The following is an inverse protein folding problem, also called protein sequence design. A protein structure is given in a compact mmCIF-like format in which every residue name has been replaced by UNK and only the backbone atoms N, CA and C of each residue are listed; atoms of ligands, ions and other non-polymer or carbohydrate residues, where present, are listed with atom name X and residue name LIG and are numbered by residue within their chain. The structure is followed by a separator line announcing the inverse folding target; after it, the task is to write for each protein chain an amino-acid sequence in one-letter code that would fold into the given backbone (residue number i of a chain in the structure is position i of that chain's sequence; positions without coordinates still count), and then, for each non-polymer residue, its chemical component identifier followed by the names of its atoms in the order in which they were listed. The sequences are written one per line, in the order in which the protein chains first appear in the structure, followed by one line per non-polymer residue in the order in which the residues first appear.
data_IF_693245746877
#
_entry.id   IF_693245746877
#
_cell.length_a   1.000
_cell.length_b   1.000
_cell.length_c   1.000
_cell.angle_alpha   90.00
_cell.angle_beta   90.00
_cell.angle_gamma   90.00
#
_symmetry.space_group_name_H-M   'P 1'
#
loop_
_entity.id
_entity.type
_entity.pdbx_description
1 polymer ?
2 polymer ?
3 non-polymer ?
4 water ?
#
# COMPACT_ATOMS: atom_id res chain seq x y z
N UNK A 13 -0.71 16.16 -13.56
CA UNK A 13 0.22 15.33 -14.38
C UNK A 13 0.99 14.32 -13.53
N UNK A 14 1.84 13.53 -14.17
CA UNK A 14 2.62 12.52 -13.46
C UNK A 14 3.66 13.14 -12.54
N UNK A 15 3.89 14.44 -12.69
CA UNK A 15 4.87 15.14 -11.86
C UNK A 15 4.26 15.63 -10.55
N UNK A 16 2.96 15.41 -10.38
CA UNK A 16 2.24 15.81 -9.18
C UNK A 16 3.06 15.38 -7.96
N UNK A 17 3.00 16.15 -6.87
CA UNK A 17 3.76 15.81 -5.68
C UNK A 17 3.02 14.85 -4.74
N UNK A 18 1.74 14.62 -5.02
CA UNK A 18 0.93 13.72 -4.21
C UNK A 18 -0.29 13.22 -4.97
N UNK A 19 -0.85 12.12 -4.49
CA UNK A 19 -2.03 11.53 -5.12
C UNK A 19 -2.63 10.49 -4.20
N UNK A 20 -3.89 10.17 -4.45
CA UNK A 20 -4.60 9.16 -3.68
C UNK A 20 -5.11 8.16 -4.70
N UNK A 21 -4.82 6.89 -4.48
CA UNK A 21 -5.29 5.86 -5.39
C UNK A 21 -5.75 4.64 -4.60
N UNK A 22 -6.61 3.83 -5.21
CA UNK A 22 -7.14 2.64 -4.56
C UNK A 22 -6.95 1.40 -5.42
N UNK A 23 -7.02 0.24 -4.78
CA UNK A 23 -6.88 -1.05 -5.44
C UNK A 23 -7.85 -1.99 -4.72
N UNK A 24 -8.77 -2.60 -5.47
CA UNK A 24 -9.73 -3.52 -4.88
C UNK A 24 -9.29 -4.95 -5.13
N UNK A 25 -9.05 -5.68 -4.05
CA UNK A 25 -8.61 -7.07 -4.12
C UNK A 25 -9.85 -7.97 -4.12
N UNK A 26 -9.98 -8.80 -5.14
CA UNK A 26 -11.13 -9.70 -5.26
C UNK A 26 -10.83 -11.10 -4.74
N UNK A 27 -11.88 -11.87 -4.45
CA UNK A 27 -11.73 -13.22 -3.89
C UNK A 27 -10.78 -13.10 -2.71
N UNK A 28 -10.95 -12.04 -1.93
CA UNK A 28 -10.07 -11.77 -0.79
C UNK A 28 -9.89 -12.91 0.20
N UNK A 29 -10.99 -13.54 0.61
CA UNK A 29 -10.94 -14.64 1.56
C UNK A 29 -10.06 -15.80 1.06
N UNK A 30 -9.82 -15.83 -0.25
CA UNK A 30 -9.02 -16.88 -0.86
C UNK A 30 -7.59 -16.44 -1.22
N UNK A 31 -7.21 -15.23 -0.80
CA UNK A 31 -5.89 -14.69 -1.08
C UNK A 31 -4.79 -15.61 -0.53
N UNK A 32 -3.81 -15.93 -1.38
CA UNK A 32 -2.71 -16.81 -1.00
C UNK A 32 -1.34 -16.27 -1.41
N UNK A 33 -1.30 -15.60 -2.56
CA UNK A 33 -0.07 -15.01 -3.08
C UNK A 33 -0.14 -13.51 -2.84
N UNK A 34 1.01 -12.86 -2.97
CA UNK A 34 1.07 -11.41 -2.82
C UNK A 34 0.42 -10.84 -4.08
N UNK A 35 -0.38 -9.78 -3.94
CA UNK A 35 -1.02 -9.15 -5.09
C UNK A 35 -0.51 -7.73 -5.24
N UNK A 36 -0.42 -7.26 -6.48
CA UNK A 36 0.11 -5.94 -6.77
C UNK A 36 -0.85 -5.12 -7.64
N UNK A 37 -1.05 -3.85 -7.30
CA UNK A 37 -1.95 -2.99 -8.05
C UNK A 37 -1.25 -2.37 -9.24
N UNK A 38 -2.02 -1.74 -10.15
CA UNK A 38 -1.41 -1.10 -11.31
C UNK A 38 -0.68 0.10 -10.71
N UNK A 39 0.23 0.73 -11.47
CA UNK A 39 0.94 1.88 -10.91
C UNK A 39 0.21 3.23 -10.94
N UNK A 40 0.49 4.05 -9.93
CA UNK A 40 -0.04 5.40 -9.83
C UNK A 40 1.22 6.25 -9.88
N UNK A 41 1.28 7.20 -10.81
CA UNK A 41 2.47 8.03 -10.91
C UNK A 41 2.42 9.31 -10.10
N UNK A 42 3.46 9.49 -9.29
CA UNK A 42 3.63 10.66 -8.43
C UNK A 42 5.13 10.95 -8.55
N UNK A 43 5.49 12.21 -8.82
CA UNK A 43 6.89 12.59 -9.00
C UNK A 43 7.46 11.77 -10.16
N UNK A 44 6.57 11.43 -11.08
CA UNK A 44 6.89 10.65 -12.28
C UNK A 44 7.44 9.26 -12.00
N UNK A 45 7.17 8.73 -10.81
CA UNK A 45 7.62 7.39 -10.44
C UNK A 45 6.39 6.51 -10.21
N UNK A 46 6.50 5.20 -10.50
CA UNK A 46 5.37 4.28 -10.30
C UNK A 46 5.20 3.79 -8.87
N UNK A 47 4.07 4.13 -8.25
CA UNK A 47 3.77 3.69 -6.89
C UNK A 47 2.68 2.62 -6.95
N UNK A 48 2.82 1.57 -6.14
CA UNK A 48 1.86 0.48 -6.14
C UNK A 48 1.49 0.00 -4.74
N UNK A 49 0.29 -0.56 -4.64
CA UNK A 49 -0.20 -1.13 -3.40
C UNK A 49 0.14 -2.62 -3.46
N UNK A 50 0.67 -3.15 -2.37
CA UNK A 50 1.02 -4.56 -2.28
C UNK A 50 0.24 -5.15 -1.10
N UNK A 51 -0.47 -6.25 -1.33
CA UNK A 51 -1.26 -6.89 -0.28
C UNK A 51 -0.95 -8.38 -0.25
N UNK A 52 -0.89 -8.95 0.95
CA UNK A 52 -0.59 -10.36 1.11
C UNK A 52 -1.03 -10.87 2.47
N UNK A 53 -1.36 -12.17 2.57
CA UNK A 53 -1.76 -12.66 3.88
C UNK A 53 -0.48 -12.91 4.67
N UNK A 54 -0.52 -12.67 5.97
CA UNK A 54 0.66 -12.88 6.82
C UNK A 54 0.22 -13.66 8.07
N UNK A 55 1.17 -14.31 8.73
CA UNK A 55 0.85 -15.09 9.93
C UNK A 55 1.80 -14.74 11.07
N UNK A 62 -5.23 -15.19 5.75
CA UNK A 62 -5.25 -15.84 7.05
C UNK A 62 -4.32 -15.13 8.05
N UNK A 63 -4.76 -15.05 9.30
CA UNK A 63 -4.01 -14.40 10.39
C UNK A 63 -4.01 -12.87 10.34
N UNK A 64 -3.15 -12.27 9.52
CA UNK A 64 -3.14 -10.81 9.42
C UNK A 64 -3.03 -10.32 7.98
N UNK A 65 -3.38 -9.05 7.77
CA UNK A 65 -3.33 -8.45 6.45
C UNK A 65 -2.02 -7.70 6.26
N UNK A 66 -1.22 -8.13 5.28
CA UNK A 66 0.02 -7.45 4.96
C UNK A 66 -0.34 -6.36 3.95
N UNK A 67 0.02 -5.12 4.23
CA UNK A 67 -0.32 -3.98 3.37
C UNK A 67 0.90 -3.05 3.25
N UNK A 68 1.47 -2.96 2.05
CA UNK A 68 2.66 -2.14 1.81
C UNK A 68 2.55 -1.22 0.61
N UNK A 69 3.37 -0.17 0.62
CA UNK A 69 3.43 0.79 -0.48
C UNK A 69 4.78 0.55 -1.16
N UNK A 70 4.75 0.37 -2.48
CA UNK A 70 5.97 0.11 -3.25
C UNK A 70 6.26 1.25 -4.21
N UNK A 71 7.55 1.53 -4.42
CA UNK A 71 7.96 2.60 -5.32
C UNK A 71 9.08 2.23 -6.28
N UNK A 72 8.84 2.46 -7.57
CA UNK A 72 9.85 2.23 -8.61
C UNK A 72 10.58 0.89 -8.49
N UNK A 73 9.85 -0.18 -8.19
CA UNK A 73 10.49 -1.49 -8.02
C UNK A 73 10.99 -2.18 -9.28
N UNK A 74 10.37 -1.90 -10.43
CA UNK A 74 10.78 -2.54 -11.67
C UNK A 74 12.11 -2.01 -12.23
N UNK A 75 12.39 -0.72 -12.02
CA UNK A 75 13.63 -0.11 -12.52
C UNK A 75 14.90 -0.79 -12.03
N UNK A 76 15.86 -0.96 -12.94
CA UNK A 76 17.13 -1.59 -12.59
C UNK A 76 18.13 -0.53 -12.11
N UNK A 77 17.66 0.70 -11.95
CA UNK A 77 18.52 1.78 -11.48
C UNK A 77 18.84 1.60 -10.00
N UNK A 78 20.06 1.95 -9.61
CA UNK A 78 20.47 1.85 -8.21
C UNK A 78 20.88 3.23 -7.71
N UNK A 79 20.57 4.27 -8.48
CA UNK A 79 20.94 5.63 -8.12
C UNK A 79 19.79 6.47 -7.57
N UNK A 80 18.56 5.98 -7.73
CA UNK A 80 17.39 6.72 -7.29
C UNK A 80 17.01 6.62 -5.82
N UNK A 81 16.32 7.65 -5.35
CA UNK A 81 15.81 7.67 -3.98
C UNK A 81 14.67 8.69 -3.94
N UNK A 82 13.68 8.42 -3.11
CA UNK A 82 12.55 9.33 -2.98
C UNK A 82 11.96 9.20 -1.59
N UNK A 83 11.93 10.30 -0.85
CA UNK A 83 11.36 10.25 0.47
C UNK A 83 9.89 10.62 0.37
N UNK A 84 9.05 9.87 1.08
CA UNK A 84 7.62 10.14 1.05
C UNK A 84 6.94 9.76 2.35
N UNK A 85 5.79 10.38 2.57
CA UNK A 85 4.95 10.09 3.72
C UNK A 85 3.70 9.56 3.06
N UNK A 86 2.99 8.66 3.73
CA UNK A 86 1.78 8.12 3.14
C UNK A 86 0.80 7.64 4.19
N UNK A 87 -0.46 7.56 3.79
CA UNK A 87 -1.49 7.06 4.67
C UNK A 87 -2.05 5.83 3.98
N UNK A 88 -1.86 4.67 4.61
CA UNK A 88 -2.35 3.40 4.08
C UNK A 88 -3.69 3.12 4.75
N UNK A 89 -4.74 3.01 3.95
CA UNK A 89 -6.07 2.80 4.49
C UNK A 89 -6.88 1.66 3.87
N UNK A 90 -7.63 0.96 4.71
CA UNK A 90 -8.50 -0.10 4.24
C UNK A 90 -9.89 0.51 4.40
N UNK A 91 -10.56 0.70 3.27
CA UNK A 91 -11.88 1.32 3.23
C UNK A 91 -13.01 0.51 3.84
N UNK A 92 -13.81 1.17 4.66
CA UNK A 92 -14.98 0.53 5.25
C UNK A 92 -16.11 1.06 4.38
N UNK A 93 -16.71 0.20 3.57
CA UNK A 93 -17.77 0.63 2.66
C UNK A 93 -19.07 1.08 3.31
N UNK A 94 -19.30 0.68 4.55
CA UNK A 94 -20.52 1.06 5.27
C UNK A 94 -20.44 2.43 5.94
N UNK A 95 -19.23 2.82 6.35
CA UNK A 95 -19.04 4.09 7.04
C UNK A 95 -17.55 4.44 6.93
N UNK A 96 -17.21 5.44 6.12
CA UNK A 96 -15.80 5.77 5.96
C UNK A 96 -15.12 6.19 7.25
N UNK A 97 -15.90 6.59 8.25
CA UNK A 97 -15.32 6.97 9.53
C UNK A 97 -14.80 5.72 10.24
N UNK A 98 -15.22 4.56 9.74
CA UNK A 98 -14.80 3.28 10.30
C UNK A 98 -13.64 2.69 9.48
N UNK A 99 -13.23 3.38 8.42
CA UNK A 99 -12.10 2.91 7.61
C UNK A 99 -10.89 2.91 8.52
N UNK A 100 -9.99 1.95 8.34
CA UNK A 100 -8.82 1.88 9.19
C UNK A 100 -7.55 2.30 8.46
N UNK A 101 -6.79 3.20 9.06
CA UNK A 101 -5.56 3.66 8.43
C UNK A 101 -4.37 3.82 9.37
N UNK A 102 -3.18 3.75 8.79
CA UNK A 102 -1.93 3.91 9.52
C UNK A 102 -1.06 4.74 8.60
N UNK A 103 -0.13 5.50 9.16
CA UNK A 103 0.73 6.31 8.32
C UNK A 103 2.19 5.87 8.40
N UNK A 104 2.93 6.17 7.34
CA UNK A 104 4.33 5.82 7.27
C UNK A 104 5.15 6.98 6.72
N UNK A 105 6.45 6.91 6.93
CA UNK A 105 7.40 7.91 6.45
C UNK A 105 8.60 7.04 6.09
N UNK A 106 9.04 7.11 4.84
CA UNK A 106 10.13 6.25 4.41
C UNK A 106 10.93 6.79 3.23
N UNK A 107 12.23 6.52 3.23
CA UNK A 107 13.09 6.92 2.11
C UNK A 107 13.13 5.70 1.19
N UNK A 108 12.42 5.78 0.07
CA UNK A 108 12.41 4.66 -0.88
C UNK A 108 13.64 4.70 -1.79
N UNK A 109 14.25 3.54 -2.02
CA UNK A 109 15.37 3.41 -2.94
C UNK A 109 15.47 1.94 -3.37
N UNK A 110 16.36 1.62 -4.31
CA UNK A 110 16.43 0.25 -4.82
C UNK A 110 16.51 -0.89 -3.81
N UNK A 111 17.23 -0.70 -2.71
CA UNK A 111 17.35 -1.76 -1.71
C UNK A 111 16.20 -1.80 -0.69
N UNK A 112 15.41 -0.74 -0.65
CA UNK A 112 14.26 -0.65 0.25
C UNK A 112 13.16 0.05 -0.53
N UNK A 113 12.62 -0.65 -1.53
CA UNK A 113 11.60 -0.05 -2.38
C UNK A 113 10.15 -0.14 -1.91
N UNK A 114 9.91 -0.73 -0.74
CA UNK A 114 8.55 -0.78 -0.22
C UNK A 114 8.56 -0.66 1.30
N UNK A 115 7.42 -0.26 1.84
CA UNK A 115 7.29 -0.09 3.28
C UNK A 115 5.82 -0.12 3.67
N UNK A 116 5.54 -0.67 4.84
CA UNK A 116 4.16 -0.76 5.30
C UNK A 116 4.04 -1.57 6.58
N UNK A 117 3.03 -2.43 6.64
CA UNK A 117 2.79 -3.25 7.83
C UNK A 117 2.43 -4.69 7.49
N UNK A 118 3.14 -5.64 8.10
CA UNK A 118 2.87 -7.05 7.88
C UNK A 118 1.62 -7.46 8.68
N UNK A 119 1.36 -6.71 9.75
CA UNK A 119 0.21 -6.94 10.61
C UNK A 119 -0.62 -5.65 10.62
N UNK A 120 -1.07 -5.23 9.44
CA UNK A 120 -1.85 -4.00 9.31
C UNK A 120 -3.19 -4.09 10.06
N UNK A 121 -3.84 -5.24 9.93
CA UNK A 121 -5.13 -5.52 10.57
C UNK A 121 -5.26 -7.02 10.71
N UNK A 122 -6.08 -7.46 11.66
CA UNK A 122 -6.32 -8.88 11.86
C UNK A 122 -7.11 -9.38 10.66
N UNK A 123 -6.75 -10.55 10.14
CA UNK A 123 -7.44 -11.11 8.99
C UNK A 123 -8.91 -11.39 9.34
N UNK A 124 -9.14 -11.86 10.55
CA UNK A 124 -10.50 -12.18 11.01
C UNK A 124 -11.39 -10.95 11.05
N UNK A 125 -10.79 -9.79 11.30
CA UNK A 125 -11.57 -8.56 11.36
C UNK A 125 -11.92 -8.05 9.96
N UNK A 126 -10.93 -7.97 9.07
CA UNK A 126 -11.18 -7.50 7.72
C UNK A 126 -12.17 -8.38 6.96
N UNK A 127 -12.12 -9.69 7.19
CA UNK A 127 -13.03 -10.60 6.50
C UNK A 127 -14.37 -10.81 7.22
N UNK A 128 -14.54 -10.19 8.38
CA UNK A 128 -15.79 -10.32 9.13
C UNK A 128 -16.88 -9.59 8.34
N UNK A 129 -17.88 -10.32 7.83
CA UNK A 129 -18.97 -9.71 7.05
C UNK A 129 -19.77 -8.63 7.78
N UNK A 130 -19.70 -8.63 9.11
CA UNK A 130 -20.45 -7.65 9.89
C UNK A 130 -19.67 -6.36 10.16
N UNK A 131 -18.38 -6.34 9.82
CA UNK A 131 -17.54 -5.17 10.07
C UNK A 131 -17.57 -4.05 9.02
N UNK A 132 -17.95 -4.38 7.78
CA UNK A 132 -18.04 -3.36 6.75
C UNK A 132 -16.82 -3.13 5.87
N UNK A 133 -15.82 -4.02 5.94
CA UNK A 133 -14.62 -3.89 5.12
C UNK A 133 -14.68 -4.79 3.89
N UNK A 134 -15.49 -5.84 3.96
CA UNK A 134 -15.59 -6.78 2.86
C UNK A 134 -17.01 -6.88 2.31
N UNK A 135 -17.11 -6.98 0.99
CA UNK A 135 -18.40 -7.11 0.32
C UNK A 135 -18.18 -7.90 -0.97
N UNK A 136 -18.92 -8.99 -1.12
CA UNK A 136 -18.78 -9.84 -2.30
C UNK A 136 -17.33 -10.32 -2.37
N UNK A 137 -16.75 -10.55 -1.20
CA UNK A 137 -15.37 -11.00 -1.05
C UNK A 137 -14.35 -10.04 -1.69
N UNK A 138 -14.66 -8.74 -1.66
CA UNK A 138 -13.76 -7.72 -2.20
C UNK A 138 -13.40 -6.75 -1.09
N UNK A 139 -12.13 -6.36 -1.04
CA UNK A 139 -11.65 -5.41 -0.04
C UNK A 139 -10.88 -4.31 -0.78
N UNK A 140 -11.19 -3.04 -0.48
CA UNK A 140 -10.53 -1.93 -1.14
C UNK A 140 -9.45 -1.28 -0.28
N UNK A 141 -8.27 -1.15 -0.88
CA UNK A 141 -7.11 -0.57 -0.23
C UNK A 141 -6.86 0.80 -0.84
N UNK A 142 -6.40 1.74 -0.02
CA UNK A 142 -6.13 3.08 -0.50
C UNK A 142 -4.85 3.66 0.06
N UNK A 143 -4.14 4.39 -0.78
CA UNK A 143 -2.90 5.03 -0.38
C UNK A 143 -2.92 6.50 -0.80
N UNK A 144 -2.61 7.37 0.16
CA UNK A 144 -2.49 8.79 -0.10
C UNK A 144 -0.99 9.01 0.10
N UNK A 145 -0.28 9.27 -0.99
CA UNK A 145 1.17 9.45 -0.91
C UNK A 145 1.58 10.88 -1.23
N UNK A 146 2.49 11.40 -0.41
CA UNK A 146 3.03 12.74 -0.59
C UNK A 146 4.54 12.51 -0.67
N UNK A 147 5.07 12.59 -1.88
CA UNK A 147 6.49 12.35 -2.11
C UNK A 147 7.30 13.61 -2.41
N UNK A 148 8.52 13.66 -1.87
CA UNK A 148 9.41 14.78 -2.12
C UNK A 148 9.99 14.58 -3.50
N UNK A 149 10.65 15.61 -4.03
CA UNK A 149 11.28 15.50 -5.33
C UNK A 149 12.32 14.39 -5.24
N UNK A 150 12.35 13.47 -6.22
CA UNK A 150 13.32 12.38 -6.19
C UNK A 150 14.74 12.83 -6.54
N UNK A 151 15.71 11.98 -6.19
CA UNK A 151 17.11 12.23 -6.51
C UNK A 151 17.57 11.04 -7.35
N UNK A 152 18.57 11.26 -8.18
CA UNK A 152 19.11 10.19 -9.01
C UNK A 152 18.19 9.59 -10.05
N UNK A 153 17.21 10.36 -10.52
CA UNK A 153 16.28 9.87 -11.53
C UNK A 153 16.28 10.78 -12.76
N UNK A 154 15.63 11.93 -12.64
CA UNK A 154 15.54 12.89 -13.74
C UNK A 154 16.67 13.90 -13.64
N UNK A 155 17.89 13.46 -13.93
CA UNK A 155 19.06 14.33 -13.86
C UNK A 155 18.89 15.60 -14.71
N UNK B 1 2.27 -5.52 17.87
CA UNK B 1 2.47 -4.31 17.03
C UNK B 1 2.08 -4.62 15.58
N UNK B 2 1.83 -3.57 14.79
CA UNK B 2 1.45 -3.72 13.38
C UNK B 2 2.53 -4.25 12.44
N UNK B 3 3.71 -4.53 12.97
CA UNK B 3 4.80 -5.04 12.15
C UNK B 3 5.24 -4.12 11.03
N UNK B 4 5.53 -2.86 11.36
CA UNK B 4 5.96 -1.89 10.36
C UNK B 4 7.34 -2.23 9.81
N UNK B 5 7.50 -2.09 8.49
CA UNK B 5 8.77 -2.39 7.87
C UNK B 5 8.56 -2.83 6.43
N UNK B 6 9.59 -3.40 5.78
CA UNK B 6 9.50 -3.87 4.39
C UNK B 6 8.63 -5.11 4.27
N UNK B 7 8.14 -5.39 3.06
CA UNK B 7 7.28 -6.55 2.84
C UNK B 7 7.98 -7.86 3.16
N UNK B 8 9.30 -7.81 3.22
CA UNK B 8 10.08 -9.01 3.52
C UNK B 8 10.43 -9.08 5.00
X LIG C 1 8.67 -4.50 -3.24
X LIG D 1 19.38 9.20 -4.74
X LIG E 1 21.94 3.00 -11.71
X LIG F 1 1.58 -3.44 -11.43
X LIG G 1 -3.24 2.40 -9.55
X LIG H 1 6.35 -3.37 -9.52
X LIG I 1 18.40 3.38 -5.47
X LIG J 1 14.26 -0.07 -8.43
X LIG K 1 10.06 1.12 -11.80
X LIG L 1 -14.78 -11.37 -5.17
X LIG M 1 7.79 -0.46 -10.78
X LIG N 1 -13.09 -2.32 1.57
X LIG O 1 -15.41 -6.54 7.05
X LIG P 1 4.56 -5.48 -11.90
X LIG Q 1 -5.06 0.54 -8.45
X LIG R 1 -1.06 7.85 -12.41
X LIG S 1 13.40 12.68 -2.00
X LIG T 1 15.76 11.33 -1.88
X LIG U 1 4.71 15.87 -1.31
X LIG V 1 6.70 0.02 -8.14
X LIG W 1 -8.91 -1.66 -8.31
#
# INVERSE_FOLDING_TARGET
GSHTAEEDMEDDTSWRSEATFQFTVERFSRLSESVLSPPCFVRNLPWKIMVMPRFYPDRPHQKSVGFFLQCNAESDSTSWSCHAQAVLKIINYRDDEKSFSRRISHLFFHKENDWGFSNFMAWSEVTDPEKGFIDDDKVTFEVFVQADAPHGVAW
DPGEGPSTGP
NA NA
NA NA
NA NA
NA NA
NA NA
NA NA
NA NA
NA NA
NA NA
NA NA
NA NA
NA NA
NA NA
NA NA
NA NA
NA NA
NA NA
NA NA
NA NA
NA NA
NA NA
#
